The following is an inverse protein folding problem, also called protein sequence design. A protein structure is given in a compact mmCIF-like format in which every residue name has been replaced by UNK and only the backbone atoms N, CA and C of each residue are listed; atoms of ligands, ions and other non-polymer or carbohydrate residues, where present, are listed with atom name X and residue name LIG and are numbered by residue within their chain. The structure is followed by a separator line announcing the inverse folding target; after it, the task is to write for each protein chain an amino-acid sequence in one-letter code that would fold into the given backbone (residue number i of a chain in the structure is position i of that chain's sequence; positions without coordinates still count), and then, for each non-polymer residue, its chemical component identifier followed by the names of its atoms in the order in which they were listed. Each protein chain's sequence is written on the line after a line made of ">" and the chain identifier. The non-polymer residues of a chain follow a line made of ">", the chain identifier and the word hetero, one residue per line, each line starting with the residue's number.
data_IF_658776568843
#
_entry.id   IF_658776568843
#
_cell.length_a   1.000
_cell.length_b   1.000
_cell.length_c   1.000
_cell.angle_alpha   90.00
_cell.angle_beta   90.00
_cell.angle_gamma   90.00
#
_symmetry.space_group_name_H-M   'P 1'
#
loop_
_entity.id
_entity.type
_entity.pdbx_description
1 polymer ?
#
# COMPACT_ATOMS: atom_id res chain seq x y z
N UNK A 1 27.50 12.34 4.53
CA UNK A 1 26.16 13.01 4.08
C UNK A 1 25.59 11.44 3.67
N UNK A 2 24.33 11.11 4.47
CA UNK A 2 23.65 10.15 3.74
C UNK A 2 22.63 10.31 2.74
N UNK A 3 22.68 9.95 1.95
CA UNK A 3 21.82 10.31 0.95
C UNK A 3 20.15 10.02 1.22
N UNK A 4 19.31 11.19 0.93
CA UNK A 4 18.18 10.75 1.60
C UNK A 4 17.38 10.10 0.45
N UNK A 5 16.32 9.49 0.87
CA UNK A 5 15.32 8.15 0.14
C UNK A 5 14.35 9.45 -0.80
N UNK A 6 14.00 9.20 -1.72
CA UNK A 6 13.09 9.55 -2.65
C UNK A 6 12.12 8.84 -3.65
N UNK A 7 10.73 9.08 -3.26
CA UNK A 7 10.01 8.07 -3.83
C UNK A 7 10.01 8.38 -5.74
N UNK A 8 9.67 6.67 -6.11
CA UNK A 8 10.49 6.99 -7.59
C UNK A 8 9.37 7.48 -8.77
N UNK A 9 8.06 8.23 -7.87
CA UNK A 9 7.32 8.47 -8.68
C UNK A 9 7.83 10.26 -8.62
N UNK A 10 8.36 10.66 -7.77
CA UNK A 10 8.92 12.28 -7.83
C UNK A 10 7.98 13.09 -7.05
N UNK A 11 7.43 12.34 -6.20
CA UNK A 11 6.89 13.32 -4.98
C UNK A 11 7.31 13.25 -3.85
N UNK A 12 7.29 14.39 -2.63
CA UNK A 12 7.93 15.05 -1.89
C UNK A 12 7.91 13.52 -1.38
N UNK A 13 8.75 13.44 -0.40
CA UNK A 13 8.96 12.49 0.75
C UNK A 13 8.55 12.91 2.15
N UNK A 14 7.20 13.60 2.38
CA UNK A 14 6.50 14.24 3.78
C UNK A 14 5.98 13.06 4.66
N UNK A 15 5.88 12.07 4.26
CA UNK A 15 6.06 10.49 4.98
C UNK A 15 7.40 9.89 5.36
N UNK A 16 7.26 9.33 6.34
CA UNK A 16 8.87 8.46 6.76
C UNK A 16 8.53 7.46 7.83
N UNK A 17 8.28 6.03 7.50
CA UNK A 17 8.10 4.93 8.60
C UNK A 17 9.09 3.86 8.64
N UNK A 18 10.28 4.21 8.63
CA UNK A 18 11.66 3.30 8.76
C UNK A 18 11.22 2.49 9.97
N UNK A 19 11.70 1.32 10.12
CA UNK A 19 12.40 0.75 10.87
C UNK A 19 13.55 1.31 11.91
N UNK A 20 14.06 1.18 13.48
CA UNK A 20 15.00 1.73 13.71
C UNK A 20 16.29 0.99 13.17
N UNK A 21 17.68 1.89 12.72
CA UNK A 21 18.34 1.80 11.99
C UNK A 21 18.32 1.88 10.69
N UNK A 22 16.94 1.73 9.59
CA UNK A 22 16.99 1.55 8.64
C UNK A 22 16.72 2.60 7.34
N UNK A 23 17.12 3.85 8.48
CA UNK A 23 17.23 5.11 7.64
C UNK A 23 18.22 5.32 6.80
N UNK A 24 19.74 4.30 7.03
CA UNK A 24 20.55 4.52 6.57
C UNK A 24 20.75 3.83 4.95
N UNK A 25 21.47 4.53 4.40
CA UNK A 25 21.38 3.88 3.01
C UNK A 25 22.84 3.41 2.36
N UNK A 26 23.61 3.37 3.23
CA UNK A 26 25.07 2.55 2.83
C UNK A 26 25.48 0.91 2.93
N UNK A 27 24.24 -0.30 2.71
CA UNK A 27 23.86 -1.26 2.01
C UNK A 27 23.38 -1.56 1.26
N UNK A 28 22.05 -0.87 1.47
CA UNK A 28 21.22 -1.62 0.26
C UNK A 28 20.49 0.38 0.03
N UNK A 29 20.00 0.16 -1.23
CA UNK A 29 18.94 1.41 -1.37
C UNK A 29 17.73 1.60 -2.21
N UNK A 30 16.86 0.34 -1.99
CA UNK A 30 15.62 0.06 -2.22
C UNK A 30 14.64 -0.41 -0.46
N UNK A 31 13.88 0.05 -0.99
CA UNK A 31 12.90 -0.32 0.64
C UNK A 31 11.67 -0.89 -0.08
N UNK A 32 11.66 -1.65 1.07
CA UNK A 32 10.47 -3.02 1.71
C UNK A 32 9.96 -2.45 3.33
N UNK A 33 8.54 -3.05 3.09
CA UNK A 33 7.44 -2.47 4.24
C UNK A 33 7.20 -4.26 4.67
N UNK A 34 7.48 -4.05 5.87
CA UNK A 34 7.88 -5.37 6.58
C UNK A 34 6.14 -5.58 7.14
N UNK A 35 5.20 -6.74 6.65
CA UNK A 35 4.22 -7.34 6.71
C UNK A 35 3.57 -7.97 7.90
N UNK A 36 4.47 -8.49 8.88
CA UNK A 36 4.66 -8.73 9.95
C UNK A 36 5.23 -8.90 10.88
N UNK A 37 5.33 -9.43 12.11
CA UNK A 37 5.72 -9.19 13.73
C UNK A 37 5.54 -8.00 14.21
N UNK A 38 5.98 -7.54 15.29
CA UNK A 38 6.51 -6.37 15.98
C UNK A 38 7.04 -4.86 14.91
N UNK A 39 7.10 -5.19 13.29
CA UNK A 39 7.60 -3.94 12.42
C UNK A 39 6.74 -4.19 11.61
N UNK A 40 5.39 -4.79 11.44
CA UNK A 40 4.48 -4.52 10.59
C UNK A 40 3.62 -3.19 10.08
N UNK A 41 4.44 -3.02 9.16
CA UNK A 41 4.04 -1.31 8.14
C UNK A 41 5.49 -0.65 8.20
N UNK A 42 6.32 -1.16 9.25
CA UNK A 42 7.58 -0.06 9.09
C UNK A 42 8.75 -0.80 7.61
N UNK A 43 9.49 0.06 7.33
CA UNK A 43 10.56 -0.06 6.02
C UNK A 43 11.50 -0.25 6.22
N UNK A 44 12.22 -1.57 5.39
CA UNK A 44 13.64 -1.49 5.64
C UNK A 44 14.11 -1.45 4.82
N UNK A 45 15.58 -0.95 4.32
CA UNK A 45 16.46 -1.31 3.26
C UNK A 45 16.35 -2.68 2.65
N UNK A 46 16.68 -3.09 1.23
CA UNK A 46 16.61 -4.31 0.57
C UNK A 46 17.15 -3.88 -0.55
N UNK A 47 18.22 -5.12 -0.59
CA UNK A 47 18.50 -5.34 -2.07
C UNK A 47 17.51 -4.80 -3.13
N UNK A 48 17.86 -4.12 -4.29
CA UNK A 48 17.05 -3.59 -5.50
C UNK A 48 17.28 -4.94 -6.56
N UNK A 49 18.35 -5.58 -6.21
CA UNK A 49 18.43 -6.67 -7.38
C UNK A 49 17.54 -7.94 -7.04
N UNK A 50 16.64 -8.40 -5.74
CA UNK A 50 15.76 -9.38 -5.43
C UNK A 50 14.53 -8.81 -6.33
N UNK A 51 14.24 -9.82 -7.22
CA UNK A 51 13.13 -9.84 -8.20
C UNK A 51 11.40 -10.26 -7.82
N UNK A 52 11.88 -11.18 -6.40
CA UNK A 52 10.95 -11.89 -6.34
C UNK A 52 9.94 -11.41 -4.62
N UNK A 53 9.79 -10.09 -4.79
CA UNK A 53 9.20 -9.62 -3.70
C UNK A 53 7.63 -9.71 -4.18
N UNK A 54 7.22 -9.21 -3.62
CA UNK A 54 5.68 -8.97 -3.38
C UNK A 54 5.64 -7.21 -3.39
N UNK A 55 4.86 -6.66 -4.36
CA UNK A 55 5.39 -4.94 -4.90
C UNK A 55 3.64 -4.59 -4.41
N UNK A 56 3.99 -3.17 -4.51
CA UNK A 56 2.45 -2.14 -4.44
C UNK A 56 2.67 -1.57 -5.48
N UNK A 57 1.77 -1.34 -6.10
CA UNK A 57 1.60 0.60 -7.19
C UNK A 57 0.40 1.20 -6.45
N UNK A 58 0.51 2.26 -6.94
CA UNK A 58 -0.08 3.78 -7.10
C UNK A 58 -0.65 4.09 -8.68
N UNK A 59 -1.26 4.15 -8.65
CA UNK A 59 -1.99 4.84 -9.78
C UNK A 59 -3.04 5.96 -9.45
N UNK A 60 -3.12 7.27 -9.86
CA UNK A 60 -3.56 8.54 -9.72
C UNK A 60 -4.94 7.85 -10.77
N UNK A 61 -5.88 8.26 -9.86
CA UNK A 61 -7.15 8.35 -10.14
C UNK A 61 -8.14 10.07 -10.81
N UNK A 62 -7.48 9.85 -11.91
CA UNK A 62 -8.40 11.00 -12.61
C UNK A 62 -10.29 10.98 -12.16
N UNK A 63 -10.84 11.61 -11.51
CA UNK A 63 -12.11 11.45 -11.37
C UNK A 63 -12.04 10.20 -10.40
N UNK A 64 -12.35 10.50 -9.08
CA UNK A 64 -13.38 9.54 -8.51
C UNK A 64 -14.58 9.39 -8.59
N UNK A 65 -15.42 9.22 -9.89
CA UNK A 65 -16.20 9.23 -10.26
C UNK A 65 -16.89 7.76 -9.52
N UNK A 66 -18.28 7.95 -9.00
CA UNK A 66 -18.80 6.57 -8.86
C UNK A 66 -18.21 6.11 -8.99
N UNK A 67 -17.65 4.22 -7.99
CA UNK A 67 -17.35 3.48 -8.51
C UNK A 67 -17.45 2.64 -9.96
N UNK A 68 -17.18 1.99 -10.41
CA UNK A 68 -18.23 1.14 -11.49
C UNK A 68 -18.94 -0.33 -10.66
N UNK A 69 -20.19 -0.15 -11.88
CA UNK A 69 -21.02 -0.89 -10.78
C UNK A 69 -20.68 -2.08 -10.93
N UNK A 70 -20.21 -2.42 -9.35
CA UNK A 70 -20.13 -3.96 -8.85
C UNK A 70 -21.16 -5.10 -9.49
N UNK A 71 -20.38 -6.08 -10.27
CA UNK A 71 -21.01 -7.47 -10.42
C UNK A 71 -22.30 -8.24 -9.65
N UNK A 72 -23.62 -8.40 -9.75
CA UNK A 72 -24.43 -9.12 -8.92
C UNK A 72 -23.77 -9.56 -7.74
N UNK A 73 -24.10 -9.79 -6.31
CA UNK A 73 -23.86 -10.84 -5.55
C UNK A 73 -22.40 -10.19 -5.00
N UNK A 74 -21.70 -9.29 -5.21
CA UNK A 74 -20.96 -8.56 -4.57
C UNK A 74 -20.93 -8.29 -3.58
N UNK A 75 -20.32 -8.08 -2.67
CA UNK A 75 -20.22 -7.54 -0.79
C UNK A 75 -20.23 -6.24 -1.02
N UNK A 76 -21.27 -5.28 -0.39
CA UNK A 76 -21.10 -3.62 -0.69
C UNK A 76 -21.11 -3.02 0.85
N UNK A 77 -19.73 -3.23 1.20
CA UNK A 77 -19.99 -2.61 2.37
C UNK A 77 -19.32 -0.93 2.10
N UNK A 78 -20.08 -0.24 2.91
CA UNK A 78 -20.00 1.34 2.34
C UNK A 78 -19.64 2.41 3.29
N UNK A 79 -19.18 1.52 4.44
CA UNK A 79 -18.95 2.55 5.34
C UNK A 79 -17.55 1.58 6.23
N UNK A 80 -16.40 1.72 6.56
CA UNK A 80 -15.07 1.28 6.94
C UNK A 80 -15.33 2.10 8.64
N UNK A 81 -14.87 0.83 9.51
CA UNK A 81 -14.42 2.38 10.92
C UNK A 81 -12.88 2.36 10.52
N UNK A 82 -12.14 2.64 11.79
CA UNK A 82 -10.72 2.70 12.04
C UNK A 82 -10.69 1.02 12.77
N UNK A 83 -9.96 0.58 12.76
CA UNK A 83 -9.79 -1.21 12.89
C UNK A 83 -10.52 -2.25 12.85
N UNK A 84 -11.03 -1.54 11.38
CA UNK A 84 -11.78 -2.99 10.20
C UNK A 84 -10.92 -3.31 9.67
N UNK A 85 -10.98 -4.26 9.74
CA UNK A 85 -10.26 -5.64 8.85
C UNK A 85 -10.40 -5.68 7.74
N UNK A 86 -9.76 -5.56 6.57
CA UNK A 86 -10.60 -5.27 5.23
C UNK A 86 -9.70 -6.66 4.50
N UNK A 87 -10.14 -7.09 3.71
CA UNK A 87 -9.79 -8.28 2.90
C UNK A 87 -10.11 -8.47 1.78
N UNK A 88 -8.99 -9.02 0.56
CA UNK A 88 -9.02 -8.82 -0.56
C UNK A 88 -10.75 -9.32 -0.93
N UNK A 89 -11.90 -8.92 -2.03
CA UNK A 89 -13.16 -9.81 -1.81
C UNK A 89 -12.78 -11.11 -2.48
N UNK A 90 -11.92 -11.52 -3.37
CA UNK A 90 -11.16 -12.65 -3.16
C UNK A 90 -9.94 -13.73 -2.02
N UNK A 91 -10.46 -13.27 -0.94
CA UNK A 91 -9.74 -13.88 0.14
C UNK A 91 -10.85 -15.00 0.82
N UNK A 92 -10.11 -16.32 1.01
CA UNK A 92 -8.79 -16.44 1.03
C UNK A 92 -7.89 -16.65 -0.40
N UNK A 93 -8.98 -17.04 -1.75
CA UNK A 93 -7.76 -17.03 -2.50
C UNK A 93 -7.16 -15.95 -3.17
N UNK A 94 -6.42 -16.43 -4.34
CA UNK A 94 -5.54 -15.08 -4.74
C UNK A 94 -6.34 -13.84 -5.77
N UNK A 95 -5.30 -12.90 -5.67
CA UNK A 95 -5.52 -11.85 -6.18
C UNK A 95 -6.53 -11.94 -7.73
N UNK A 96 -7.50 -11.66 -7.99
CA UNK A 96 -8.04 -11.38 -8.95
C UNK A 96 -9.48 -13.20 -9.62
N UNK A 97 -9.20 -13.91 -8.47
CA UNK A 97 -10.17 -14.99 -7.99
C UNK A 97 -11.49 -14.75 -8.25
N UNK A 98 -12.05 -13.63 -7.87
CA UNK A 98 -13.13 -12.55 -7.83
C UNK A 98 -13.42 -11.64 -8.76
N UNK A 99 -14.39 -11.81 -9.19
CA UNK A 99 -14.73 -10.29 -10.37
C UNK A 99 -15.55 -9.31 -9.56
N UNK A 100 -15.10 -9.34 -7.92
CA UNK A 100 -15.78 -8.09 -7.08
C UNK A 100 -14.23 -7.21 -6.58
N UNK A 101 -14.65 -6.16 -7.27
CA UNK A 101 -13.48 -5.21 -6.44
C UNK A 101 -14.28 -4.57 -5.29
N UNK A 102 -13.19 -4.10 -4.32
CA UNK A 102 -13.78 -2.86 -3.29
C UNK A 102 -13.02 -1.46 -3.62
N UNK A 103 -13.98 -0.52 -3.38
CA UNK A 103 -13.38 1.13 -3.70
C UNK A 103 -13.16 1.62 -1.92
N UNK A 104 -12.27 1.71 -1.01
CA UNK A 104 -11.88 2.42 -0.56
C UNK A 104 -12.24 3.95 -0.49
N UNK A 105 -12.79 4.83 -0.44
CA UNK A 105 -12.98 6.38 -0.30
C UNK A 105 -12.95 6.63 1.33
N UNK A 106 -11.85 7.27 1.36
CA UNK A 106 -11.56 8.09 2.60
C UNK A 106 -12.21 9.38 2.31
N UNK A 107 -13.14 9.68 3.03
CA UNK A 107 -13.67 11.12 3.32
C UNK A 107 -12.55 12.01 3.54
N UNK A 108 -12.43 12.47 2.30
CA UNK A 108 -11.63 14.12 2.24
C UNK A 108 -10.47 14.74 3.92
N UNK A 109 -9.52 14.07 4.04
CA UNK A 109 -9.10 14.58 5.11
C UNK A 109 -9.37 15.74 5.76
N UNK A 110 -10.11 16.87 6.06
CA UNK A 110 -10.03 18.49 6.19
C UNK A 110 -9.04 18.36 7.31
N UNK A 111 -7.79 19.11 6.43
CA UNK A 111 -6.52 19.44 7.48
C UNK A 111 -6.96 20.65 8.51
#
# INVERSE_FOLDING_TARGET
>A
MAGLYSWADGSDLDYSNFADGFRNNSVFTCVAMKTTNQHAGQWTNMDCALVDFPYVCTRRVLNPTSPPPQPPGCPVKTQYARGDEIFSPSFPEAPGASSCDYLLIAPNSKS
#
